data_IF_812933922019
#
_entry.id   IF_812933922019
#
_cell.length_a   1.000
_cell.length_b   1.000
_cell.length_c   1.000
_cell.angle_alpha   90.00
_cell.angle_beta   90.00
_cell.angle_gamma   90.00
#
_symmetry.space_group_name_H-M   'P 1'
#
loop_
_entity.id
_entity.type
_entity.pdbx_description
1 polymer ?
#
# COMPACT_ATOMS: atom_id res chain seq x y z
N UNK A 1 14.75 0.13 -6.72
CA UNK A 1 13.48 0.62 -6.82
C UNK A 1 12.20 -0.63 -6.76
N UNK A 2 11.25 -0.43 -6.27
CA UNK A 2 10.21 -1.50 -6.32
C UNK A 2 8.84 -1.05 -6.52
N UNK A 3 7.96 -2.08 -6.49
CA UNK A 3 6.84 -1.71 -7.07
C UNK A 3 5.40 -2.49 -5.99
N UNK A 4 4.51 -1.68 -5.84
CA UNK A 4 3.38 -2.25 -4.92
C UNK A 4 2.60 -3.08 -5.65
N UNK A 5 2.34 -3.82 -5.92
CA UNK A 5 1.21 -4.56 -7.23
C UNK A 5 0.05 -5.72 -6.40
N UNK A 6 -1.45 -4.80 -6.22
CA UNK A 6 -2.30 -5.75 -6.00
C UNK A 6 -2.89 -6.61 -7.13
N UNK A 7 -3.20 -7.75 -6.95
CA UNK A 7 -3.52 -8.36 -8.04
C UNK A 7 -4.85 -8.59 -8.03
N UNK A 8 -5.97 -8.45 -6.88
CA UNK A 8 -7.15 -8.17 -6.70
C UNK A 8 -7.76 -7.05 -7.49
N UNK A 9 -9.27 -7.73 -7.93
CA UNK A 9 -10.18 -7.21 -8.36
C UNK A 9 -10.85 -5.50 -7.81
N UNK A 10 -10.24 -5.30 -6.92
CA UNK A 10 -10.17 -3.77 -5.69
C UNK A 10 -10.72 -4.60 -4.22
N UNK A 11 -10.65 -3.96 -2.98
CA UNK A 11 -10.96 -3.83 -1.85
C UNK A 11 -12.53 -3.65 -1.70
N UNK A 12 -12.98 -4.94 -0.65
CA UNK A 12 -14.32 -5.37 -0.17
C UNK A 12 -14.51 -5.13 0.96
N UNK A 13 -15.65 -4.78 1.46
CA UNK A 13 -15.73 -5.19 3.30
C UNK A 13 -15.14 -5.97 4.13
N UNK A 14 -13.90 -5.87 4.83
CA UNK A 14 -13.57 -7.41 5.13
C UNK A 14 -12.45 -7.75 4.64
N UNK A 15 -11.43 -7.13 3.81
CA UNK A 15 -10.58 -7.44 3.55
C UNK A 15 -9.21 -6.65 4.71
N UNK A 16 -8.07 -7.34 4.50
CA UNK A 16 -6.89 -6.78 5.57
C UNK A 16 -5.80 -7.19 4.55
N UNK A 17 -5.13 -5.79 3.97
CA UNK A 17 -4.20 -5.78 3.66
C UNK A 17 -2.72 -4.85 4.17
N UNK A 18 -1.61 -5.92 4.37
CA UNK A 18 -0.56 -5.61 5.12
C UNK A 18 0.91 -5.43 4.63
N UNK A 19 1.62 -4.42 4.48
CA UNK A 19 3.21 -4.03 3.62
C UNK A 19 4.04 -4.08 4.64
N UNK A 20 4.30 -4.42 5.06
CA UNK A 20 5.94 -4.14 5.55
C UNK A 20 6.90 -4.14 4.69
N UNK A 21 7.92 -3.17 4.69
CA UNK A 21 8.82 -2.47 4.08
C UNK A 21 9.96 -1.99 4.82
N UNK A 22 10.96 -2.48 5.28
CA UNK A 22 12.27 -2.55 5.55
C UNK A 22 13.67 -1.94 5.04
N UNK A 23 13.79 -0.99 4.93
CA UNK A 23 15.02 -0.13 4.45
C UNK A 23 16.49 -0.45 5.28
N UNK A 24 17.34 -1.17 5.10
CA UNK A 24 18.56 -1.60 5.94
C UNK A 24 19.26 -0.37 6.11
N UNK A 25 20.72 -0.27 6.98
CA UNK A 25 21.69 0.47 6.80
C UNK A 25 22.09 0.94 5.43
N UNK A 26 22.17 2.90 5.52
CA UNK A 26 22.67 3.12 3.85
C UNK A 26 22.31 2.86 2.95
N UNK A 27 20.95 2.47 2.92
CA UNK A 27 19.97 1.95 1.82
C UNK A 27 19.05 3.36 0.94
N UNK A 28 19.33 3.43 -0.37
CA UNK A 28 18.55 4.45 -0.88
C UNK A 28 17.44 3.48 -2.08
N UNK A 29 16.16 3.79 -1.25
CA UNK A 29 14.65 3.15 -2.15
C UNK A 29 13.57 3.85 -2.94
N UNK A 30 12.83 3.64 -3.18
CA UNK A 30 11.61 3.82 -3.70
C UNK A 30 10.94 3.39 -4.35
N UNK A 31 9.68 3.32 -3.25
CA UNK A 31 8.45 1.88 -3.88
C UNK A 31 7.45 3.11 -3.99
N UNK A 32 6.73 2.72 -4.91
CA UNK A 32 5.31 3.00 -5.51
C UNK A 32 4.06 1.83 -6.00
N UNK A 33 3.31 2.19 -5.69
CA UNK A 33 2.12 1.83 -6.82
C UNK A 33 2.12 1.40 -8.43
N UNK A 34 1.86 0.37 -8.54
CA UNK A 34 1.55 0.54 -10.43
C UNK A 34 0.05 1.10 -10.26
N UNK A 35 -0.55 0.59 -10.01
CA UNK A 35 -2.35 1.50 -9.99
C UNK A 35 -2.76 1.55 -9.18
N UNK A 36 -3.76 2.87 -9.23
CA UNK A 36 -4.93 3.06 -7.84
C UNK A 36 -5.66 2.12 -7.58
N UNK A 37 -5.60 1.41 -6.19
CA UNK A 37 -6.00 0.74 -5.68
C UNK A 37 -8.14 1.14 -5.35
N UNK A 38 -8.94 0.11 -6.14
CA UNK A 38 -9.96 0.37 -6.54
C UNK A 38 -11.07 -0.24 -4.86
N UNK A 39 -11.99 0.74 -3.98
CA UNK A 39 -12.43 0.44 -3.00
C UNK A 39 -14.05 0.52 -3.22
N UNK A 40 -14.52 -0.52 -2.93
CA UNK A 40 -16.14 -1.09 -3.27
C UNK A 40 -16.65 -0.38 -1.49
N UNK A 41 -18.09 -0.10 -2.10
CA UNK A 41 -18.77 -0.09 -0.63
C UNK A 41 -18.78 -1.17 0.15
N UNK A 42 -19.03 -1.18 1.17
CA UNK A 42 -19.07 -2.47 2.03
C UNK A 42 -20.34 -2.33 2.61
N UNK A 43 -20.76 -3.39 2.64
CA UNK A 43 -21.88 -4.06 4.05
C UNK A 43 -22.55 -3.63 4.68
N UNK A 44 -21.54 -3.17 5.42
CA UNK A 44 -21.17 -3.55 6.94
C UNK A 44 -19.58 -3.77 7.87
N UNK A 45 -18.74 -4.19 6.76
CA UNK A 45 -17.70 -5.23 7.40
C UNK A 45 -16.53 -4.02 7.13
N UNK A 46 -15.43 -3.32 7.92
CA UNK A 46 -14.77 -2.75 7.69
C UNK A 46 -13.69 -3.30 6.91
N UNK A 47 -13.00 -2.68 5.89
CA UNK A 47 -11.71 -2.60 5.04
C UNK A 47 -10.65 -1.95 6.07
N UNK A 48 -9.59 -2.58 5.71
CA UNK A 48 -8.22 -1.88 6.52
C UNK A 48 -6.90 -2.13 5.33
N UNK A 49 -6.44 -1.45 5.04
CA UNK A 49 -4.90 -1.20 4.69
C UNK A 49 -3.95 -0.85 5.42
N UNK A 50 -2.93 -1.89 5.41
CA UNK A 50 -1.28 -1.28 6.29
C UNK A 50 -0.75 -0.91 6.00
N UNK A 51 0.53 -0.03 6.00
CA UNK A 51 1.77 0.00 5.41
C UNK A 51 2.53 0.02 6.71
N UNK A 52 3.59 -0.35 6.85
CA UNK A 52 4.44 -0.37 8.13
C UNK A 52 5.95 0.06 7.22
N UNK A 53 6.59 1.04 7.77
CA UNK A 53 8.06 1.21 7.06
C UNK A 53 9.26 1.32 8.28
N UNK A 54 9.93 0.75 7.84
CA UNK A 54 11.22 0.96 9.12
C UNK A 54 12.06 1.44 8.00
N UNK A 55 13.09 2.78 8.71
CA UNK A 55 13.87 3.45 7.67
C UNK A 55 15.22 3.26 8.52
N UNK A 56 16.20 2.28 8.30
CA UNK A 56 17.41 2.02 9.17
C UNK A 56 18.53 3.51 9.16
N UNK A 57 19.48 3.97 9.74
CA UNK A 57 20.60 5.15 9.66
C UNK A 57 21.05 5.09 8.22
N UNK A 58 20.99 6.66 7.69
CA UNK A 58 21.83 6.43 6.62
C UNK A 58 21.11 6.43 5.46
N UNK A 59 19.95 5.27 5.73
CA UNK A 59 18.89 5.58 4.61
C UNK A 59 18.31 6.62 4.25
N UNK A 60 17.64 6.76 2.56
CA UNK A 60 16.96 7.55 2.13
C UNK A 60 15.72 6.46 1.58
N UNK A 61 14.73 7.03 2.07
CA UNK A 61 13.28 6.21 1.16
C UNK A 61 12.66 7.30 1.18
N UNK A 62 11.84 7.04 -0.35
CA UNK A 62 10.49 7.68 -1.08
C UNK A 62 9.53 6.77 -1.17
N UNK A 63 8.32 6.90 -1.04
CA UNK A 63 7.17 6.44 -1.25
C UNK A 63 6.00 7.24 -2.09
N UNK A 64 5.98 6.64 -3.36
CA UNK A 64 4.61 6.93 -3.81
C UNK A 64 3.66 6.61 -3.80
N UNK A 65 2.16 6.94 -2.83
CA UNK A 65 1.33 5.47 -2.76
C UNK A 65 0.32 5.21 -3.71
N UNK A 66 0.19 3.83 -3.41
CA UNK A 66 -0.97 3.70 -4.80
C UNK A 66 -2.14 4.92 -4.36
N UNK A 67 -2.66 5.67 -5.66
CA UNK A 67 -3.89 6.14 -5.39
C UNK A 67 -5.20 4.87 -5.12
N UNK A 68 -6.34 5.94 -4.45
CA UNK A 68 -7.87 5.36 -4.40
C UNK A 68 -8.25 6.18 -5.17
N UNK A 69 -9.31 4.87 -5.78
CA UNK A 69 -10.42 5.53 -6.52
C UNK A 69 -11.73 4.48 -5.26
N UNK A 70 -12.43 5.55 -4.82
CA UNK A 70 -14.02 5.16 -4.29
C UNK A 70 -15.24 4.92 -5.14
N UNK A 71 -15.26 3.57 -4.99
CA UNK A 71 -16.76 3.23 -6.08
C UNK A 71 -18.13 3.82 -5.01
N UNK A 72 -18.79 4.18 -5.80
CA UNK A 72 -20.25 4.22 -4.67
C UNK A 72 -20.80 3.24 -5.31
N UNK A 73 -21.16 2.04 -4.94
CA UNK A 73 -21.51 0.95 -5.75
C UNK A 73 -23.41 1.08 -5.47
#
# INVERSE_FOLDING_TARGET
MAVIVNMAGGVVGGDCHYTDIECGPNTTATVTGQAAEKIYRSSGAVAQLAQRITVAPGSWFELLPQGTIFFDG
#
